data_IF_274404198565
#
_entry.id   IF_274404198565
#
_cell.length_a   1.000
_cell.length_b   1.000
_cell.length_c   1.000
_cell.angle_alpha   90.00
_cell.angle_beta   90.00
_cell.angle_gamma   90.00
#
_symmetry.space_group_name_H-M   'P 1'
#
loop_
_entity.id
_entity.type
_entity.pdbx_description
1 polymer ?
#
# COMPACT_ATOMS: atom_id res chain seq x y z
N UNK A 1 -3.27 16.20 -36.70
CA UNK A 1 -3.09 16.83 -35.95
C UNK A 1 -3.82 15.61 -34.96
N UNK A 2 -2.57 14.67 -34.88
CA UNK A 2 -3.30 13.78 -33.54
C UNK A 2 -3.50 14.38 -32.14
N UNK A 3 -4.63 14.06 -32.14
CA UNK A 3 -5.17 14.46 -30.86
C UNK A 3 -4.30 13.65 -29.56
N UNK A 4 -3.54 14.25 -29.27
CA UNK A 4 -2.17 13.82 -28.51
C UNK A 4 -3.27 13.10 -27.00
N UNK A 5 -3.18 11.92 -26.48
CA UNK A 5 -3.73 11.51 -25.20
C UNK A 5 -2.84 12.30 -24.16
N UNK A 6 -3.61 11.63 -22.64
CA UNK A 6 -3.66 12.73 -21.31
C UNK A 6 -1.92 12.04 -20.93
N UNK A 7 -1.48 13.38 -20.99
CA UNK A 7 0.12 13.79 -20.39
C UNK A 7 -0.02 12.94 -18.84
N UNK A 8 1.07 11.77 -18.41
CA UNK A 8 1.38 11.50 -17.02
C UNK A 8 2.30 11.43 -16.87
N UNK A 9 2.67 11.87 -15.73
CA UNK A 9 4.07 11.77 -15.03
C UNK A 9 4.44 10.95 -13.80
N UNK A 10 5.29 9.78 -14.31
CA UNK A 10 5.54 8.93 -12.57
C UNK A 10 6.89 9.34 -12.25
N UNK A 11 7.11 9.37 -10.90
CA UNK A 11 8.43 9.65 -10.17
C UNK A 11 8.96 8.72 -9.16
N UNK A 12 10.03 8.00 -9.06
CA UNK A 12 10.65 7.26 -8.04
C UNK A 12 11.55 8.20 -7.64
N UNK A 13 11.00 8.21 -6.23
CA UNK A 13 11.68 9.11 -5.24
C UNK A 13 12.65 8.70 -4.17
N UNK A 14 13.83 9.37 -4.07
CA UNK A 14 14.47 9.09 -3.06
C UNK A 14 15.00 9.71 -2.23
N UNK A 15 15.74 9.71 -1.24
CA UNK A 15 16.14 10.87 -0.22
C UNK A 15 16.93 12.12 -1.16
N UNK A 16 17.87 11.14 -1.67
CA UNK A 16 19.00 12.48 -2.58
C UNK A 16 18.82 12.41 -4.30
N UNK A 17 17.79 11.61 -4.56
CA UNK A 17 17.90 11.11 -5.94
C UNK A 17 16.45 11.07 -6.29
N UNK A 18 16.13 10.94 -7.89
CA UNK A 18 14.63 10.90 -8.30
C UNK A 18 15.29 10.16 -9.71
N UNK A 19 14.21 9.88 -10.36
CA UNK A 19 13.92 9.20 -11.71
C UNK A 19 12.43 9.53 -11.86
N UNK A 20 12.41 9.92 -13.15
CA UNK A 20 10.69 10.12 -13.87
C UNK A 20 10.80 9.58 -15.04
N UNK A 21 9.38 9.60 -15.38
CA UNK A 21 8.79 9.03 -16.67
C UNK A 21 8.14 10.26 -17.41
N UNK A 22 7.78 10.51 -18.47
CA UNK A 22 6.19 10.98 -19.00
C UNK A 22 5.63 10.29 -19.90
N UNK A 23 4.57 9.81 -20.20
CA UNK A 23 3.79 8.67 -20.98
C UNK A 23 2.81 9.72 -21.46
N UNK A 24 2.50 9.87 -22.62
CA UNK A 24 1.38 10.06 -23.81
C UNK A 24 0.95 8.63 -24.04
N UNK A 25 -0.30 8.30 -23.35
CA UNK A 25 -0.87 7.00 -23.98
C UNK A 25 0.16 5.84 -23.98
N UNK A 26 0.18 5.07 -24.65
CA UNK A 26 0.96 3.70 -24.40
C UNK A 26 2.31 4.27 -24.60
N UNK A 27 2.46 5.31 -25.49
CA UNK A 27 4.06 5.53 -25.20
C UNK A 27 4.67 6.37 -23.93
N UNK A 28 6.24 6.02 -23.81
CA UNK A 28 6.83 7.18 -23.03
C UNK A 28 7.93 7.90 -23.75
N UNK A 29 7.59 9.39 -23.40
CA UNK A 29 7.92 10.46 -24.75
C UNK A 29 8.97 11.47 -23.76
N UNK A 30 9.16 11.43 -22.30
CA UNK A 30 10.39 12.01 -21.59
C UNK A 30 10.62 10.63 -20.54
N UNK A 31 12.40 10.63 -20.10
CA UNK A 31 12.53 10.18 -18.63
C UNK A 31 13.82 10.89 -18.44
N UNK A 32 14.21 10.37 -17.18
CA UNK A 32 15.20 10.95 -17.09
C UNK A 32 15.93 11.04 -15.33
N UNK A 33 16.87 10.82 -14.42
CA UNK A 33 17.45 11.01 -13.53
C UNK A 33 18.54 11.64 -13.26
N UNK A 34 18.71 12.09 -12.15
CA UNK A 34 19.15 12.98 -10.82
C UNK A 34 19.55 12.84 -9.73
N UNK A 35 20.91 12.88 -9.09
CA UNK A 35 21.24 12.36 -7.95
C UNK A 35 22.23 13.78 -7.34
N UNK A 36 22.03 13.30 -6.21
CA UNK A 36 23.21 14.14 -5.34
C UNK A 36 22.74 15.18 -4.76
N UNK A 37 21.78 15.14 -4.60
CA UNK A 37 20.65 16.64 -3.69
C UNK A 37 21.16 16.05 -2.39
N UNK A 38 21.25 17.44 -1.28
CA UNK A 38 21.39 17.37 0.48
C UNK A 38 20.13 17.20 0.83
N UNK A 39 19.15 17.59 0.16
CA UNK A 39 17.83 17.34 1.17
C UNK A 39 16.88 16.98 0.21
N UNK A 40 16.23 16.54 1.11
CA UNK A 40 14.46 15.82 0.12
C UNK A 40 13.82 16.84 -0.46
N UNK A 41 13.87 17.98 0.12
CA UNK A 41 12.77 19.18 -0.04
C UNK A 41 13.73 19.44 -1.45
N UNK A 42 14.91 19.67 -1.45
CA UNK A 42 15.80 19.70 -3.04
C UNK A 42 15.31 18.87 -4.17
N UNK A 43 15.63 17.70 -3.73
CA UNK A 43 15.26 16.24 -4.71
C UNK A 43 13.87 16.46 -5.04
N UNK A 44 12.61 16.88 -4.39
CA UNK A 44 11.24 17.18 -4.81
C UNK A 44 10.89 17.90 -5.46
N UNK A 45 11.93 18.94 -4.92
CA UNK A 45 11.43 21.03 -5.88
C UNK A 45 12.41 20.44 -6.90
N UNK A 46 12.95 19.86 -7.28
CA UNK A 46 13.98 19.32 -8.59
C UNK A 46 13.17 18.30 -9.80
N UNK A 47 12.57 17.29 -8.96
CA UNK A 47 11.64 16.11 -9.85
C UNK A 47 10.96 17.14 -10.85
N UNK A 48 9.78 17.72 -9.80
CA UNK A 48 8.96 18.92 -10.57
C UNK A 48 9.46 20.01 -11.54
N UNK A 49 9.98 20.37 -11.00
CA UNK A 49 10.89 21.10 -11.78
C UNK A 49 11.69 20.88 -13.11
N UNK A 50 12.27 19.10 -13.00
CA UNK A 50 12.67 18.97 -14.23
C UNK A 50 11.54 18.32 -15.38
N UNK A 51 10.07 17.65 -14.84
CA UNK A 51 9.81 17.22 -15.13
C UNK A 51 8.63 18.68 -16.12
N UNK A 52 8.51 19.66 -15.90
CA UNK A 52 8.10 20.68 -15.86
C UNK A 52 8.54 21.43 -17.35
N UNK A 53 9.90 21.19 -17.33
CA UNK A 53 10.96 21.71 -18.65
C UNK A 53 10.93 20.68 -19.23
N UNK A 54 10.45 18.76 -19.10
CA UNK A 54 10.56 18.23 -19.92
C UNK A 54 9.58 17.81 -20.95
N UNK A 55 8.63 18.16 -20.34
CA UNK A 55 7.07 17.96 -20.89
C UNK A 55 6.77 19.10 -21.88
N UNK A 56 6.70 17.73 -23.03
CA UNK A 56 5.74 18.36 -24.53
C UNK A 56 4.60 19.60 -24.10
N UNK A 57 3.65 18.92 -23.33
CA UNK A 57 2.12 19.55 -23.39
C UNK A 57 2.53 19.34 -21.49
N UNK A 58 0.62 19.98 -20.95
CA UNK A 58 0.42 19.84 -19.91
C UNK A 58 0.30 18.57 -19.37
N UNK A 59 0.88 18.14 -18.33
CA UNK A 59 1.08 17.16 -17.38
C UNK A 59 -0.23 16.99 -16.77
N UNK A 60 -1.48 16.52 -16.92
CA UNK A 60 -2.76 16.32 -15.66
C UNK A 60 -2.48 14.99 -14.63
N UNK A 61 -1.75 14.25 -14.83
CA UNK A 61 -1.35 13.39 -13.57
C UNK A 61 0.28 13.20 -13.42
N UNK A 62 0.03 13.34 -11.93
CA UNK A 62 1.75 12.91 -11.42
C UNK A 62 1.56 11.83 -10.05
N UNK A 63 2.59 11.24 -10.15
CA UNK A 63 2.08 9.49 -9.52
C UNK A 63 3.50 9.49 -8.69
N UNK A 64 3.72 9.32 -7.64
CA UNK A 64 5.24 9.62 -6.82
C UNK A 64 5.00 8.15 -6.14
N UNK A 65 6.16 7.65 -6.48
CA UNK A 65 7.04 6.16 -5.63
C UNK A 65 7.80 7.04 -4.30
N UNK A 66 7.18 7.29 -3.11
CA UNK A 66 7.84 7.58 -1.98
C UNK A 66 8.52 6.37 -1.25
N UNK A 67 8.31 5.65 -1.27
CA UNK A 67 8.55 3.58 -0.60
C UNK A 67 10.30 4.01 -0.60
N UNK A 68 11.11 4.62 -1.34
CA UNK A 68 12.60 4.72 -1.49
C UNK A 68 12.60 6.03 0.13
N UNK A 69 11.28 6.60 0.24
CA UNK A 69 12.10 7.42 1.27
C UNK A 69 11.77 7.51 2.55
N UNK A 70 10.08 6.58 2.33
CA UNK A 70 9.68 5.99 3.84
C UNK A 70 10.11 4.96 4.61
N UNK A 71 10.94 3.85 3.24
CA UNK A 71 11.84 3.25 3.56
C UNK A 71 12.88 3.41 4.85
N UNK A 72 13.61 4.44 4.69
CA UNK A 72 14.88 5.08 5.20
C UNK A 72 14.42 6.01 6.92
N UNK A 73 13.08 5.70 7.27
CA UNK A 73 12.56 6.63 8.35
C UNK A 73 12.33 5.78 9.52
N UNK A 74 13.02 6.19 10.77
CA UNK A 74 13.06 5.96 11.83
C UNK A 74 10.78 6.41 12.17
N UNK A 75 10.01 5.25 12.76
CA UNK A 75 8.51 5.31 13.28
C UNK A 75 8.66 6.13 14.49
N UNK A 76 7.98 7.57 14.44
CA UNK A 76 8.02 7.85 15.35
C UNK A 76 7.48 7.18 16.70
N UNK A 77 7.52 7.77 18.17
CA UNK A 77 7.25 7.01 19.33
C UNK A 77 5.79 6.97 19.35
N UNK A 78 5.20 5.43 19.80
CA UNK A 78 4.01 5.07 19.62
C UNK A 78 3.34 4.52 20.93
N UNK A 79 1.91 4.69 21.30
CA UNK A 79 1.56 4.16 22.41
C UNK A 79 0.68 3.04 21.92
N UNK A 80 1.15 1.79 21.88
CA UNK A 80 0.23 0.29 21.63
C UNK A 80 -0.85 0.23 22.52
N UNK A 81 -2.30 0.09 22.07
CA UNK A 81 -3.23 -0.18 23.20
C UNK A 81 -4.00 -1.60 22.40
N UNK A 82 -3.55 -2.22 23.37
CA UNK A 82 -4.12 -3.82 22.52
C UNK A 82 -5.25 -4.43 23.49
N UNK A 83 -6.42 -4.69 22.95
CA UNK A 83 -7.69 -4.90 22.91
C UNK A 83 -7.92 -6.71 23.03
N UNK A 84 -8.03 -7.95 24.43
CA UNK A 84 -8.22 -8.65 24.52
C UNK A 84 -8.63 -9.35 25.32
N UNK A 85 -9.36 -10.95 25.30
CA UNK A 85 -10.24 -11.25 26.71
C UNK A 85 -9.02 -11.09 27.93
N UNK A 86 -7.78 -11.41 27.90
CA UNK A 86 -6.74 -11.60 28.74
C UNK A 86 -5.46 -11.30 28.11
N UNK A 87 -4.34 -10.33 29.21
CA UNK A 87 -3.20 -10.37 28.71
C UNK A 87 -2.31 -11.30 28.18
N UNK A 88 -1.55 -10.76 27.46
CA UNK A 88 -0.69 -12.22 26.51
C UNK A 88 0.21 -12.71 28.18
N UNK A 89 0.10 -14.14 28.47
CA UNK A 89 1.53 -14.98 29.14
C UNK A 89 2.58 -14.93 28.47
N UNK A 90 4.10 -15.39 29.18
CA UNK A 90 5.30 -15.41 28.61
C UNK A 90 5.09 -16.03 27.37
N UNK A 91 4.44 -16.69 26.94
CA UNK A 91 4.24 -17.91 25.69
C UNK A 91 3.86 -17.27 24.90
N UNK A 92 2.75 -16.58 24.83
CA UNK A 92 1.94 -15.69 24.00
C UNK A 92 2.07 -14.32 24.03
N UNK A 93 3.20 -13.71 24.48
CA UNK A 93 3.89 -12.20 24.18
C UNK A 93 4.36 -12.44 23.05
N UNK A 94 3.76 -12.05 21.94
CA UNK A 94 4.02 -11.67 20.63
C UNK A 94 5.27 -10.68 20.64
N UNK A 95 6.46 -10.64 19.79
CA UNK A 95 7.35 -10.06 19.98
C UNK A 95 6.82 -9.03 18.30
N UNK A 96 7.08 -7.81 18.46
CA UNK A 96 6.97 -6.46 17.22
C UNK A 96 8.26 -7.10 16.92
N UNK A 97 8.38 -7.19 15.50
CA UNK A 97 9.64 -6.57 14.93
C UNK A 97 10.66 -5.97 15.44
N UNK A 98 11.73 -5.59 15.45
CA UNK A 98 12.62 -4.56 16.15
C UNK A 98 12.26 -3.12 15.75
N UNK A 99 11.79 -2.87 14.07
CA UNK A 99 11.51 -1.79 14.25
C UNK A 99 10.48 -1.11 14.63
N UNK A 100 9.43 -2.17 14.68
CA UNK A 100 8.12 -1.39 15.35
C UNK A 100 8.44 -1.91 17.02
N UNK A 101 8.98 -2.96 17.14
CA UNK A 101 9.41 -2.45 19.16
C UNK A 101 10.07 -1.48 19.02
N UNK A 102 10.80 -1.09 19.13
CA UNK A 102 11.87 0.47 19.20
C UNK A 102 11.16 1.42 19.10
N UNK A 103 10.02 1.46 18.30
CA UNK A 103 8.89 2.61 17.87
C UNK A 103 8.19 2.62 19.80
N UNK A 104 7.65 1.35 20.05
CA UNK A 104 6.48 1.22 20.91
C UNK A 104 7.31 1.82 22.25
N UNK A 105 6.70 3.00 22.68
CA UNK A 105 7.37 3.50 24.36
C UNK A 105 6.08 3.01 25.36
N UNK A 106 4.91 2.53 24.82
CA UNK A 106 4.28 2.53 26.06
C UNK A 106 3.26 1.05 25.57
N UNK A 107 3.01 0.60 26.15
CA UNK A 107 1.89 -0.59 25.84
C UNK A 107 0.59 -0.90 27.08
N UNK A 108 -0.64 -0.60 26.43
CA UNK A 108 -1.68 -0.60 27.42
C UNK A 108 -2.91 -2.17 27.17
N UNK A 109 -2.79 -3.05 27.85
CA UNK A 109 -3.68 -4.02 27.30
C UNK A 109 -5.47 -3.49 28.21
N UNK A 110 -6.21 -3.77 27.33
CA UNK A 110 -7.98 -3.66 27.36
C UNK A 110 -8.20 -4.43 27.53
N UNK A 111 -9.20 -5.35 28.21
CA UNK A 111 -9.98 -6.34 28.47
C UNK A 111 -11.13 -5.61 27.48
N UNK A 112 -11.05 -7.13 26.34
CA UNK A 112 -12.42 -6.79 25.37
C UNK A 112 -12.29 -7.74 24.17
N UNK A 113 -12.72 -7.42 22.99
CA UNK A 113 -12.74 -8.60 22.03
C UNK A 113 -14.11 -9.36 21.19
N UNK A 114 -13.75 -9.14 20.14
CA UNK A 114 -14.89 -10.20 19.59
C UNK A 114 -14.80 -11.75 19.21
N UNK A 115 -15.36 -12.31 18.45
CA UNK A 115 -14.94 -13.31 17.84
C UNK A 115 -15.39 -13.53 16.42
N UNK A 116 -15.18 -14.26 15.45
CA UNK A 116 -15.58 -14.19 13.99
C UNK A 116 -16.69 -13.90 13.03
N UNK A 117 -17.75 -13.47 14.63
CA UNK A 117 -19.16 -13.51 14.48
C UNK A 117 -19.40 -12.18 14.50
N UNK A 118 -18.37 -11.22 14.93
CA UNK A 118 -18.94 -9.75 15.91
C UNK A 118 -19.14 -9.85 16.81
N UNK A 119 -19.30 -11.09 17.42
CA UNK A 119 -20.45 -11.31 19.38
C UNK A 119 -19.06 -10.72 20.22
N UNK A 120 -19.60 -10.63 21.16
CA UNK A 120 -18.32 -9.79 22.40
C UNK A 120 -17.93 -11.32 22.96
N UNK A 121 -17.05 -11.64 23.00
CA UNK A 121 -16.04 -12.48 23.89
C UNK A 121 -16.40 -12.20 25.14
N UNK A 122 -15.72 -10.73 25.61
CA UNK A 122 -15.68 -9.90 26.62
C UNK A 122 -16.11 -8.77 26.73
N UNK A 123 -17.22 -7.54 27.13
CA UNK A 123 -17.27 -6.42 27.77
C UNK A 123 -16.16 -5.46 27.49
N UNK A 124 -15.81 -5.06 26.77
CA UNK A 124 -15.26 -3.83 27.00
C UNK A 124 -14.74 -3.02 28.52
N UNK A 125 -14.03 -3.27 28.90
CA UNK A 125 -13.46 -2.55 30.34
C UNK A 125 -12.96 -1.21 29.56
N UNK A 126 -13.81 -0.43 29.83
CA UNK A 126 -13.57 1.37 29.45
C UNK A 126 -13.36 1.71 30.65
N UNK A 127 -13.92 1.40 31.49
CA UNK A 127 -13.59 2.82 33.36
C UNK A 127 -12.21 2.00 33.55
N UNK A 128 -11.89 0.66 33.18
CA UNK A 128 -10.48 0.30 33.69
C UNK A 128 -9.07 0.82 32.49
N UNK A 129 -10.05 1.14 31.11
CA UNK A 129 -9.33 1.95 30.20
C UNK A 129 -9.06 3.39 30.51
N UNK A 130 -9.70 4.10 30.66
CA UNK A 130 -9.78 5.28 31.47
C UNK A 130 -8.59 5.72 32.15
N UNK A 131 -8.69 4.85 33.50
CA UNK A 131 -7.33 4.86 34.21
C UNK A 131 -5.48 5.42 33.48
N UNK A 132 -5.73 4.50 32.50
CA UNK A 132 -4.63 4.48 31.70
C UNK A 132 -4.56 5.94 30.46
N UNK A 133 -5.46 6.61 30.90
CA UNK A 133 -5.26 8.06 30.18
C UNK A 133 -4.30 9.17 30.08
N UNK A 134 -4.00 9.61 31.56
CA UNK A 134 -2.69 10.11 31.87
C UNK A 134 -1.75 9.95 31.71
N UNK A 135 -2.03 8.41 32.19
CA UNK A 135 -0.18 7.50 31.84
C UNK A 135 0.46 7.98 30.17
N UNK A 136 -0.90 7.69 29.71
CA UNK A 136 -0.39 7.66 28.27
C UNK A 136 -0.43 9.09 27.54
N UNK A 137 -1.37 10.02 28.03
CA UNK A 137 -0.76 11.05 27.76
C UNK A 137 0.89 11.96 28.48
N UNK A 138 1.21 11.68 29.38
CA UNK A 138 2.38 11.99 29.97
C UNK A 138 3.29 11.79 29.42
N UNK A 139 3.38 10.38 28.43
CA UNK A 139 5.02 9.81 27.37
C UNK A 139 4.78 11.23 26.54
N UNK A 140 4.06 11.71 26.06
CA UNK A 140 4.04 13.13 24.88
C UNK A 140 3.91 12.58 23.67
N UNK A 141 3.71 10.92 23.59
CA UNK A 141 3.39 10.62 22.05
C UNK A 141 2.46 10.92 21.45
N UNK A 142 2.35 11.62 20.25
CA UNK A 142 1.10 11.40 19.63
C UNK A 142 0.58 10.82 18.48
N UNK A 143 1.38 9.83 18.72
CA UNK A 143 0.83 8.30 17.58
C UNK A 143 0.17 7.23 18.63
N UNK A 144 -1.17 7.40 18.57
CA UNK A 144 -1.65 5.91 18.89
C UNK A 144 -2.14 4.92 17.94
N UNK A 145 -1.59 3.27 18.25
CA UNK A 145 -2.10 2.29 17.76
C UNK A 145 -3.38 1.64 18.53
N UNK A 146 -4.24 0.93 17.60
CA UNK A 146 -5.35 0.41 19.10
C UNK A 146 -5.32 -1.15 17.99
N UNK A 147 -5.20 -1.95 18.63
CA UNK A 147 -5.54 -3.43 17.84
C UNK A 147 -6.39 -4.23 19.01
N UNK A 148 -7.89 -4.73 18.57
CA UNK A 148 -8.40 -5.26 19.30
C UNK A 148 -8.40 -7.32 18.46
N UNK A 149 -8.65 -7.90 19.28
CA UNK A 149 -9.40 -9.23 18.77
C UNK A 149 -10.89 -9.35 18.31
N UNK A 150 -10.88 -9.77 16.79
CA UNK A 150 -12.20 -9.78 15.86
C UNK A 150 -12.16 -8.49 15.33
N UNK A 151 -10.62 -7.40 15.66
CA UNK A 151 -11.80 -6.16 15.12
C UNK A 151 -11.92 -6.54 13.42
N UNK A 152 -11.57 -6.82 12.60
CA UNK A 152 -12.09 -7.47 11.36
C UNK A 152 -13.20 -7.92 10.96
N UNK A 153 -14.24 -7.84 11.89
CA UNK A 153 -15.74 -8.42 11.65
C UNK A 153 -16.28 -7.21 12.72
N UNK A 154 -15.77 -6.72 13.39
CA UNK A 154 -16.74 -5.16 13.70
C UNK A 154 -15.22 -4.28 15.06
N UNK A 155 -15.41 -2.97 14.68
CA UNK A 155 -14.33 -2.06 14.79
C UNK A 155 -14.85 -1.75 16.54
N UNK A 156 -15.85 -1.79 16.64
CA UNK A 156 -16.69 -0.93 17.97
C UNK A 156 -15.76 -1.08 19.22
N UNK A 157 -15.53 -1.77 19.95
CA UNK A 157 -14.04 -1.45 20.89
C UNK A 157 -12.78 -0.68 20.45
N UNK A 158 -12.05 -0.85 19.32
CA UNK A 158 -11.34 0.18 18.88
C UNK A 158 -12.03 1.40 18.62
N UNK A 159 -12.91 1.86 17.94
CA UNK A 159 -13.60 2.97 18.04
C UNK A 159 -13.63 3.31 19.44
N UNK A 160 -14.49 2.67 20.36
CA UNK A 160 -14.70 3.58 21.36
C UNK A 160 -13.37 3.72 22.23
N UNK A 161 -12.74 3.19 22.34
CA UNK A 161 -11.03 3.62 22.85
C UNK A 161 -10.57 5.10 22.07
N UNK A 162 -10.70 5.15 20.68
CA UNK A 162 -10.05 5.87 19.90
C UNK A 162 -11.36 7.09 20.48
N UNK A 163 -12.38 7.25 20.32
CA UNK A 163 -13.38 8.16 21.35
C UNK A 163 -12.69 8.92 22.23
N UNK A 164 -12.97 8.11 23.33
CA UNK A 164 -12.04 8.02 24.84
C UNK A 164 -11.03 9.54 24.95
N UNK A 165 -9.79 8.64 23.70
CA UNK A 165 -8.71 9.08 23.39
C UNK A 165 -8.55 10.79 23.05
N UNK A 166 -9.43 10.77 22.07
CA UNK A 166 -9.98 11.83 21.27
C UNK A 166 -10.66 13.22 21.61
N UNK A 167 -11.69 12.45 22.83
CA UNK A 167 -11.91 13.11 23.86
C UNK A 167 -11.23 14.12 25.18
N UNK A 168 -10.11 13.28 25.26
CA UNK A 168 -9.19 13.70 26.45
C UNK A 168 -8.08 14.64 25.55
N UNK A 169 -7.66 14.09 24.23
CA UNK A 169 -6.84 14.69 23.51
C UNK A 169 -7.12 15.23 21.94
N UNK A 170 -7.67 16.08 21.40
CA UNK A 170 -7.89 15.65 20.21
C UNK A 170 -6.76 15.91 19.15
N UNK A 171 -5.61 16.14 19.37
CA UNK A 171 -4.41 16.18 19.10
C UNK A 171 -3.54 14.95 18.56
N UNK A 172 -4.19 14.07 19.06
CA UNK A 172 -3.57 12.46 19.19
C UNK A 172 -3.96 11.73 17.79
N UNK A 173 -3.04 10.88 16.69
CA UNK A 173 -3.08 10.59 15.95
C UNK A 173 -3.13 9.02 16.18
N UNK A 174 -4.88 8.92 15.74
CA UNK A 174 -5.30 6.95 16.71
C UNK A 174 -5.51 6.59 14.86
N UNK A 175 -4.89 5.57 15.01
CA UNK A 175 -4.70 4.40 13.96
C UNK A 175 -5.43 3.25 14.57
N UNK A 176 -6.54 2.40 14.19
CA UNK A 176 -7.13 1.53 14.47
C UNK A 176 -6.94 0.39 13.39
N UNK A 177 -7.07 -0.51 13.80
CA UNK A 177 -6.45 -1.86 13.20
C UNK A 177 -7.64 -2.67 12.17
N UNK A 178 -8.44 -2.71 12.41
CA UNK A 178 -9.85 -2.79 11.42
C UNK A 178 -9.64 -2.27 10.32
N UNK A 179 -8.26 -1.17 9.87
CA UNK A 179 -8.43 -0.73 8.64
C UNK A 179 -7.28 -1.64 7.98
N UNK A 180 -6.66 -2.66 8.22
CA UNK A 180 -5.57 -3.24 7.76
C UNK A 180 -5.80 -4.92 8.00
N UNK A 181 -6.26 -5.94 6.67
CA UNK A 181 -7.07 -6.41 6.31
C UNK A 181 -5.72 -7.98 6.62
N UNK A 182 -5.81 -8.32 7.70
CA UNK A 182 -5.52 -9.71 8.56
C UNK A 182 -6.32 -10.52 9.30
N UNK A 183 -6.34 -11.91 9.47
CA UNK A 183 -6.62 -13.00 9.84
C UNK A 183 -5.55 -12.69 11.41
N UNK A 184 -4.54 -12.77 11.11
CA UNK A 184 -3.06 -12.54 12.48
C UNK A 184 -3.25 -11.29 13.17
N UNK A 185 -3.65 -11.10 14.28
CA UNK A 185 -3.72 -10.31 15.35
C UNK A 185 -2.11 -9.38 15.43
N UNK A 186 -1.33 -10.49 15.35
CA UNK A 186 0.15 -10.11 15.25
C UNK A 186 0.01 -9.30 14.31
N UNK A 187 -0.04 -9.40 13.13
CA UNK A 187 0.32 -9.13 11.58
C UNK A 187 -0.65 -7.50 11.64
N UNK A 188 -1.73 -7.48 12.42
CA UNK A 188 -2.74 -6.37 12.37
C UNK A 188 -1.68 -4.76 13.29
N UNK A 189 -1.45 -5.83 14.21
CA UNK A 189 -0.67 -5.15 15.79
C UNK A 189 0.23 -4.24 15.03
N UNK A 190 1.63 -5.28 14.30
CA UNK A 190 2.48 -4.42 14.11
C UNK A 190 2.53 -3.47 12.23
N UNK A 191 1.64 -3.68 11.74
CA UNK A 191 0.71 -2.89 10.93
C UNK A 191 -0.14 -1.34 11.59
N UNK A 192 -0.60 -1.53 12.59
CA UNK A 192 -1.32 -0.36 13.06
C UNK A 192 0.06 0.63 13.76
N UNK A 193 0.83 -0.13 13.86
CA UNK A 193 1.78 0.53 15.03
C UNK A 193 3.20 1.25 13.83
N UNK A 194 3.28 0.02 12.94
CA UNK A 194 4.05 0.87 11.48
C UNK A 194 3.53 2.47 11.30
N UNK A 195 2.05 2.01 11.31
CA UNK A 195 1.54 3.34 10.24
C UNK A 195 1.14 4.51 11.08
N UNK A 196 0.96 4.31 12.58
CA UNK A 196 0.72 5.15 13.18
C UNK A 196 2.00 6.11 13.87
N UNK A 197 2.82 5.49 13.52
CA UNK A 197 4.74 6.06 14.15
C UNK A 197 5.18 6.68 12.65
N UNK A 198 4.30 6.30 11.29
CA UNK A 198 5.07 6.94 10.03
C UNK A 198 3.85 7.94 9.59
N UNK A 199 2.51 8.55 10.26
CA UNK A 199 1.35 9.41 9.72
C UNK A 199 2.30 10.71 9.47
N UNK A 200 2.89 11.04 10.60
CA UNK A 200 3.25 12.42 10.69
C UNK A 200 4.63 12.49 9.40
N UNK A 201 5.40 11.95 9.34
CA UNK A 201 5.87 11.75 8.02
C UNK A 201 5.30 11.66 6.93
N UNK A 202 4.34 10.38 6.68
CA UNK A 202 3.77 10.77 5.50
C UNK A 202 2.63 12.35 5.34
N UNK A 203 2.33 12.69 6.23
CA UNK A 203 1.66 13.99 6.26
C UNK A 203 2.52 15.18 5.68
N UNK A 204 3.93 15.80 6.41
CA UNK A 204 4.72 16.19 5.47
C UNK A 204 5.48 15.94 4.44
N UNK A 205 5.93 14.83 3.99
CA UNK A 205 5.59 14.32 2.15
C UNK A 205 4.75 15.02 1.67
N UNK A 206 3.59 14.48 1.50
CA UNK A 206 2.45 14.95 1.52
C UNK A 206 1.85 16.33 1.03
N UNK A 207 2.60 16.99 2.01
CA UNK A 207 2.43 18.57 1.74
C UNK A 207 3.45 18.99 0.97
N UNK A 208 4.93 18.61 1.21
CA UNK A 208 6.16 19.02 0.13
C UNK A 208 5.71 18.57 -1.36
N UNK A 209 5.07 17.28 -1.81
CA UNK A 209 4.11 17.25 -2.70
C UNK A 209 3.55 17.62 -3.29
N UNK A 210 2.82 18.23 -2.79
CA UNK A 210 1.54 18.90 -3.24
C UNK A 210 2.13 20.48 -3.46
N UNK A 211 3.07 21.19 -2.40
CA UNK A 211 3.58 22.65 -2.61
C UNK A 211 4.34 22.35 -4.02
N UNK A 212 5.30 21.65 -4.37
CA UNK A 212 5.94 21.29 -5.40
C UNK A 212 5.46 21.03 -6.88
N UNK A 213 4.25 20.10 -6.84
CA UNK A 213 3.38 19.76 -7.70
C UNK A 213 2.43 21.49 -7.75
N UNK A 214 2.33 21.76 -7.35
CA UNK A 214 1.06 23.30 -7.15
C UNK A 214 2.26 24.05 -8.32
N UNK A 215 3.66 24.15 -7.54
CA UNK A 215 4.48 25.38 -8.36
C UNK A 215 4.27 24.77 -9.28
N UNK A 216 5.06 23.48 -9.57
CA UNK A 216 5.57 23.28 -11.35
C UNK A 216 4.57 22.28 -12.30
N UNK A 217 3.45 21.95 -11.69
CA UNK A 217 2.47 20.92 -12.54
C UNK A 217 1.12 21.65 -11.70
N UNK A 218 0.94 22.92 -11.95
CA UNK A 218 -0.35 23.63 -11.90
C UNK A 218 -2.00 22.79 -12.22
N UNK A 219 -1.65 21.88 -13.29
CA UNK A 219 -2.97 21.39 -13.58
C UNK A 219 -2.58 19.91 -13.83
N UNK A 220 -2.02 19.52 -12.86
CA UNK A 220 -1.61 17.44 -12.40
C UNK A 220 -2.49 17.21 -11.16
N UNK A 221 -3.04 16.18 -11.24
CA UNK A 221 -3.55 15.76 -10.18
C UNK A 221 -2.90 14.73 -9.58
N UNK A 222 -2.05 14.65 -8.28
CA UNK A 222 -1.68 14.44 -7.20
C UNK A 222 -1.31 13.15 -6.64
N UNK A 223 -1.10 11.97 -6.93
CA UNK A 223 -1.29 10.65 -5.98
C UNK A 223 -0.15 9.96 -5.59
N UNK A 224 0.19 9.36 -5.06
CA UNK A 224 1.06 8.31 -4.07
C UNK A 224 0.69 7.32 -5.07
N UNK A 225 2.17 6.59 -5.07
CA UNK A 225 1.83 4.87 -5.66
C UNK A 225 1.80 3.81 -4.20
N UNK A 226 1.03 2.93 -4.83
CA UNK A 226 0.80 2.06 -3.31
C UNK A 226 1.11 0.72 -3.45
N UNK A 227 1.68 -0.07 -2.93
CA UNK A 227 2.28 -1.58 -2.86
C UNK A 227 1.78 -2.58 -3.55
N UNK A 228 0.17 -2.33 -4.22
CA UNK A 228 -0.60 -3.17 -5.03
C UNK A 228 -0.02 -2.89 -6.82
N UNK A 229 0.92 -1.54 -6.60
CA UNK A 229 0.85 -0.87 -8.51
C UNK A 229 -0.32 -0.32 -8.75
N UNK A 230 -1.21 -0.01 -8.09
CA UNK A 230 -1.78 1.39 -8.39
C UNK A 230 -1.81 2.81 -7.12
N UNK A 231 -2.36 3.42 -7.52
CA UNK A 231 -2.39 4.64 -6.74
C UNK A 231 -3.27 4.88 -5.57
N UNK A 232 -3.19 6.25 -4.63
CA UNK A 232 -4.08 7.18 -4.11
C UNK A 232 -3.88 8.23 -4.03
N UNK A 233 -4.67 9.47 -3.88
CA UNK A 233 -4.54 10.91 -3.46
C UNK A 233 -3.37 11.30 -2.61
N UNK A 234 -2.47 11.95 -3.22
CA UNK A 234 -1.27 12.21 -2.18
C UNK A 234 -1.36 12.31 -0.51
N UNK A 235 -2.89 12.79 -0.48
CA UNK A 235 -3.17 13.26 0.83
C UNK A 235 -3.31 12.14 1.72
N UNK A 236 -3.63 10.85 1.17
CA UNK A 236 -3.95 9.64 1.71
C UNK A 236 -2.51 9.24 2.80
N UNK A 237 -1.54 9.79 2.24
CA UNK A 237 -0.06 9.46 2.80
C UNK A 237 -0.31 9.80 4.78
N UNK A 238 -0.57 10.64 4.52
CA UNK A 238 -0.96 11.19 6.21
C UNK A 238 -1.99 10.43 7.40
N UNK A 239 -2.97 9.24 6.57
CA UNK A 239 -3.58 8.81 7.10
C UNK A 239 -3.09 7.05 6.99
N UNK A 240 -2.84 6.19 6.10
CA UNK A 240 -1.93 5.30 5.64
C UNK A 240 -1.01 5.23 4.66
N UNK A 241 0.17 5.87 5.19
CA UNK A 241 1.75 5.47 4.74
C UNK A 241 2.09 4.32 4.58
N UNK A 242 1.54 3.67 5.33
CA UNK A 242 1.90 1.83 5.34
C UNK A 242 1.61 1.26 3.67
N UNK A 243 0.64 1.65 3.23
CA UNK A 243 0.22 1.16 1.70
C UNK A 243 1.25 1.54 0.78
N UNK A 244 2.29 2.98 0.80
CA UNK A 244 3.12 3.43 0.18
C UNK A 244 4.78 2.86 0.26
N UNK A 245 4.55 1.75 1.72
CA UNK A 245 5.68 1.13 1.74
C UNK A 245 6.03 -0.18 0.50
N UNK A 246 6.95 -0.34 0.02
CA UNK A 246 7.69 -1.83 -0.76
C UNK A 246 7.14 -1.39 -2.09
N UNK A 247 6.72 0.17 -2.36
CA UNK A 247 5.51 0.04 -3.53
C UNK A 247 6.63 -0.15 -4.97
N UNK A 248 7.70 -0.25 -4.65
CA UNK A 248 8.74 -0.06 -5.83
C UNK A 248 8.53 -1.24 -6.83
N UNK A 249 8.27 -2.55 -6.49
CA UNK A 249 8.18 -3.72 -6.87
C UNK A 249 7.06 -3.74 -7.65
N UNK A 250 5.76 -2.95 -7.24
CA UNK A 250 4.56 -3.43 -7.86
C UNK A 250 4.68 -2.40 -9.27
N UNK A 251 5.12 -1.24 -8.63
CA UNK A 251 5.77 -0.12 -10.37
C UNK A 251 6.23 -0.98 -11.25
N UNK A 252 7.67 -1.60 -10.68
CA UNK A 252 8.46 -2.06 -11.53
C UNK A 252 7.56 -3.21 -12.72
N UNK A 253 7.18 -3.86 -12.09
CA UNK A 253 5.89 -5.07 -12.54
C UNK A 253 5.33 -4.28 -13.69
N UNK A 254 4.73 -3.23 -12.76
CA UNK A 254 3.66 -2.36 -14.30
C UNK A 254 4.58 -2.08 -15.19
N UNK A 255 5.62 -1.23 -15.01
CA UNK A 255 6.39 -0.61 -16.07
C UNK A 255 6.75 -1.38 -16.80
N UNK A 256 7.25 -2.44 -16.59
CA UNK A 256 7.99 -3.81 -17.67
C UNK A 256 6.48 -4.17 -18.50
N UNK A 257 5.43 -4.70 -17.86
CA UNK A 257 4.01 -4.52 -18.54
C UNK A 257 3.69 -3.76 -19.13
N UNK A 258 3.57 -2.75 -18.99
CA UNK A 258 3.33 -2.01 -20.16
C UNK A 258 4.39 -1.47 -20.75
N UNK A 259 5.63 -1.80 -20.93
CA UNK A 259 6.60 -1.52 -22.02
C UNK A 259 6.84 -2.52 -23.12
N UNK A 260 6.08 -3.83 -22.41
CA UNK A 260 6.36 -5.05 -23.22
C UNK A 260 4.78 -5.41 -23.96
N UNK A 261 4.40 -4.43 -23.81
CA UNK A 261 2.38 -4.49 -23.98
C UNK A 261 1.79 -5.68 -23.81
N UNK A 262 2.26 -6.31 -22.10
CA UNK A 262 2.00 -7.75 -21.63
C UNK A 262 1.22 -7.18 -20.64
N UNK A 263 -0.48 -7.03 -20.50
CA UNK A 263 -0.93 -6.77 -19.38
C UNK A 263 -1.37 -7.89 -18.61
N UNK A 264 -1.18 -9.27 -19.18
CA UNK A 264 -1.54 -10.05 -18.39
C UNK A 264 -0.40 -11.54 -18.35
N UNK A 265 -0.15 -12.67 -17.09
CA UNK A 265 0.70 -13.37 -17.56
C UNK A 265 1.50 -13.33 -16.36
N UNK A 266 2.57 -14.33 -16.67
CA UNK A 266 3.83 -14.88 -15.57
C UNK A 266 4.77 -13.50 -16.30
N UNK A 267 5.46 -12.76 -15.20
CA UNK A 267 6.22 -12.07 -15.35
C UNK A 267 7.92 -12.48 -14.51
N UNK A 268 8.86 -12.58 -15.44
CA UNK A 268 10.18 -12.86 -14.30
C UNK A 268 11.16 -11.71 -14.44
N UNK A 269 11.19 -11.08 -14.01
CA UNK A 269 12.50 -9.76 -13.54
C UNK A 269 13.50 -10.22 -12.97
N UNK A 270 14.38 -10.02 -13.81
CA UNK A 270 16.00 -9.98 -13.28
C UNK A 270 16.78 -8.69 -12.83
N UNK A 271 16.56 -8.21 -12.06
CA UNK A 271 17.17 -7.06 -11.95
C UNK A 271 18.93 -7.53 -10.90
N UNK A 272 19.50 -6.67 -9.97
CA UNK A 272 20.93 -6.73 -9.59
C UNK A 272 20.64 -7.08 -8.33
N UNK A 273 19.28 -7.33 -7.84
CA UNK A 273 19.14 -7.57 -6.20
C UNK A 273 19.18 -9.19 -6.64
N UNK A 274 18.46 -9.81 -7.27
CA UNK A 274 18.52 -10.86 -7.95
C UNK A 274 17.33 -11.11 -9.08
N UNK A 275 16.56 -12.79 -9.56
CA UNK A 275 15.90 -12.93 -10.54
C UNK A 275 14.42 -13.35 -9.19
N UNK A 276 13.20 -12.64 -9.64
CA UNK A 276 12.38 -12.86 -8.92
C UNK A 276 10.93 -13.07 -9.96
N UNK A 277 9.84 -13.92 -9.61
CA UNK A 277 8.52 -14.07 -10.24
C UNK A 277 7.82 -13.46 -9.68
N UNK A 278 6.67 -12.84 -10.34
CA UNK A 278 5.30 -12.48 -10.41
C UNK A 278 4.19 -13.16 -11.13
N UNK A 279 2.77 -12.54 -10.94
CA UNK A 279 1.85 -12.63 -12.02
C UNK A 279 1.22 -10.91 -12.34
N UNK A 280 0.76 -10.57 -13.32
CA UNK A 280 -0.12 -9.79 -13.48
C UNK A 280 -1.68 -10.17 -14.27
N UNK A 281 -2.36 -9.36 -13.84
CA UNK A 281 -3.61 -9.42 -14.22
C UNK A 281 -4.59 -7.68 -14.88
N UNK A 282 -4.49 -7.58 -15.61
CA UNK A 282 -5.13 -6.77 -16.48
C UNK A 282 -4.43 -5.37 -15.77
N UNK A 283 -3.20 -5.41 -16.36
CA UNK A 283 -2.31 -4.72 -16.51
C UNK A 283 -1.69 -4.25 -14.65
N UNK A 284 -2.04 -4.98 -13.76
CA UNK A 284 -1.74 -5.21 -12.42
C UNK A 284 -1.02 -6.01 -11.74
N UNK A 285 -0.42 -6.12 -11.09
CA UNK A 285 0.42 -7.70 -10.21
C UNK A 285 -0.73 -8.09 -9.31
N UNK A 286 -0.89 -9.20 -9.35
CA UNK A 286 -1.29 -9.93 -8.37
C UNK A 286 -0.57 -9.51 -7.00
N UNK A 287 -1.54 -9.21 -5.75
CA UNK A 287 -1.63 -9.25 -4.76
C UNK A 287 -1.81 -9.99 -3.79
N UNK A 288 -1.32 -9.90 -2.43
CA UNK A 288 -2.11 -10.90 -1.30
C UNK A 288 -1.94 -9.72 -0.40
N UNK A 289 -2.67 -9.75 1.02
CA UNK A 289 -2.86 -9.08 1.39
C UNK A 289 -1.49 -9.02 2.94
N UNK A 290 -0.64 -10.35 2.84
CA UNK A 290 0.25 -10.11 3.67
C UNK A 290 1.55 -9.60 3.08
N UNK A 291 2.12 -9.23 3.22
CA UNK A 291 3.86 -9.29 2.98
C UNK A 291 4.46 -9.89 3.70
N UNK A 292 5.60 -10.76 3.24
CA UNK A 292 6.27 -11.33 3.57
C UNK A 292 7.52 -11.45 3.23
N UNK A 293 8.61 -10.45 3.31
CA UNK A 293 10.12 -9.95 3.11
C UNK A 293 11.12 -11.03 3.55
N UNK A 294 10.60 -12.12 3.81
CA UNK A 294 11.21 -13.44 4.60
C UNK A 294 11.16 -13.53 5.90
N UNK A 295 12.80 -13.55 6.71
CA UNK A 295 12.31 -13.55 8.25
C UNK A 295 11.66 -12.50 9.02
N UNK A 296 11.66 -11.12 8.71
CA UNK A 296 11.33 -10.57 9.64
C UNK A 296 9.88 -9.12 9.22
N UNK A 297 9.54 -9.46 8.36
CA UNK A 297 8.78 -8.33 7.85
C UNK A 297 7.12 -8.95 7.27
N UNK A 298 5.97 -8.48 8.10
CA UNK A 298 4.80 -9.29 7.91
C UNK A 298 3.75 -7.70 7.91
N UNK A 299 3.57 -7.03 6.91
CA UNK A 299 2.32 -5.77 6.84
C UNK A 299 1.26 -6.63 6.28
N UNK A 300 -0.10 -6.00 6.70
CA UNK A 300 -1.06 -6.31 6.32
C UNK A 300 -1.94 -5.43 5.71
N UNK A 301 -1.36 -5.32 4.42
CA UNK A 301 -0.93 -4.50 3.25
C UNK A 301 -1.68 -5.08 2.10
N UNK A 302 -2.15 -5.18 1.25
CA UNK A 302 -1.87 -5.46 -0.02
C UNK A 302 -1.08 -5.09 -1.10
N UNK A 303 -0.05 -6.46 -1.15
CA UNK A 303 0.68 -5.84 -1.93
C UNK A 303 1.18 -7.09 -2.94
N UNK A 304 2.10 -6.61 -3.65
CA UNK A 304 2.20 -7.21 -5.39
C UNK A 304 3.21 -8.54 -4.75
N UNK A 305 2.94 -9.62 -5.69
CA UNK A 305 3.65 -10.90 -4.92
C UNK A 305 5.06 -10.81 -5.24
N UNK A 306 5.84 -11.19 -4.78
CA UNK A 306 7.24 -11.58 -4.95
C UNK A 306 7.59 -12.62 -4.67
N UNK A 307 7.87 -13.98 -5.78
CA UNK A 307 8.70 -14.75 -5.47
C UNK A 307 10.11 -15.23 -5.71
N UNK A 308 10.80 -15.74 -5.19
CA UNK A 308 12.06 -16.20 -5.66
C UNK A 308 12.23 -17.13 -6.75
N UNK A 309 12.96 -16.72 -8.10
CA UNK A 309 12.68 -17.59 -9.44
C UNK A 309 12.87 -19.26 -8.87
N UNK A 310 12.08 -20.38 -9.26
CA UNK A 310 12.89 -21.45 -9.09
C UNK A 310 12.17 -22.19 -10.36
N UNK A 311 12.83 -23.38 -10.52
CA UNK A 311 13.25 -24.01 -12.19
C UNK A 311 11.72 -24.74 -12.61
N UNK A 312 10.33 -24.17 -12.43
CA UNK A 312 9.52 -24.99 -12.41
C UNK A 312 8.27 -24.42 -13.08
N UNK A 313 8.19 -23.77 -14.25
CA UNK A 313 7.07 -22.86 -14.78
C UNK A 313 6.50 -23.91 -16.29
N UNK A 314 5.25 -23.46 -15.98
CA UNK A 314 4.08 -24.45 -17.33
C UNK A 314 4.14 -23.28 -17.98
N UNK A 315 4.33 -21.93 -17.93
CA UNK A 315 3.63 -21.30 -19.02
C UNK A 315 4.77 -20.60 -19.61
N UNK A 316 5.30 -19.99 -21.34
CA UNK A 316 6.69 -19.12 -21.40
C UNK A 316 6.15 -17.66 -20.84
N UNK A 317 7.38 -17.52 -19.42
CA UNK A 317 6.74 -16.24 -19.03
C UNK A 317 7.68 -14.94 -20.00
N UNK A 318 7.12 -13.54 -19.71
CA UNK A 318 7.71 -12.68 -19.87
C UNK A 318 8.89 -12.36 -18.81
N UNK A 319 10.25 -12.53 -19.52
CA UNK A 319 11.12 -12.24 -18.72
C UNK A 319 12.09 -10.94 -19.01
N UNK A 320 11.81 -10.17 -18.44
CA UNK A 320 12.75 -8.91 -18.25
C UNK A 320 13.95 -9.06 -17.97
N UNK A 321 14.61 -8.52 -18.40
CA UNK A 321 16.35 -8.11 -18.06
C UNK A 321 16.71 -7.07 -17.72
N UNK A 322 16.49 -6.47 -16.03
CA UNK A 322 16.67 -4.87 -15.81
C UNK A 322 17.92 -4.90 -15.08
N UNK A 323 18.80 -5.88 -15.14
CA UNK A 323 20.50 -5.68 -14.83
C UNK A 323 21.51 -4.52 -15.50
N UNK A 324 21.91 -3.98 -14.27
CA UNK A 324 22.62 -2.41 -15.13
C UNK A 324 24.01 -3.31 -16.00
N UNK A 325 24.28 -4.40 -15.56
CA UNK A 325 25.43 -5.61 -16.67
C UNK A 325 25.09 -6.97 -17.33
N UNK A 326 23.97 -6.45 -18.56
CA UNK A 326 24.10 -7.51 -19.64
C UNK A 326 25.28 -8.30 -19.89
N UNK A 327 26.35 -8.09 -19.81
CA UNK A 327 27.28 -8.85 -20.13
C UNK A 327 27.16 -10.63 -19.91
N UNK A 328 27.15 -11.07 -18.47
CA UNK A 328 26.56 -11.77 -18.13
C UNK A 328 25.16 -12.52 -18.55
N UNK A 329 24.77 -13.95 -18.89
CA UNK A 329 23.89 -14.34 -19.37
C UNK A 329 23.71 -14.75 -17.82
N UNK A 330 21.43 -14.40 -18.50
CA UNK A 330 20.25 -14.23 -17.43
C UNK A 330 20.61 -15.64 -16.46
N UNK A 331 20.87 -15.60 -14.88
CA UNK A 331 20.40 -16.98 -14.01
C UNK A 331 19.65 -17.56 -14.46
N UNK A 332 19.88 -19.17 -14.34
CA UNK A 332 18.62 -20.12 -14.34
C UNK A 332 19.04 -20.50 -16.01
N UNK A 333 19.77 -20.00 -16.90
CA UNK A 333 19.43 -20.17 -18.34
C UNK A 333 18.45 -19.47 -18.92
N UNK A 334 18.30 -18.27 -18.22
CA UNK A 334 17.22 -17.54 -19.13
C UNK A 334 17.27 -16.67 -19.94
N UNK A 335 16.42 -16.44 -20.95
CA UNK A 335 16.72 -15.67 -22.03
C UNK A 335 15.78 -14.64 -22.14
N UNK A 336 16.23 -13.45 -21.82
CA UNK A 336 15.72 -12.13 -22.21
C UNK A 336 14.21 -12.24 -22.98
N UNK A 337 12.95 -12.33 -23.20
CA UNK A 337 11.92 -11.51 -24.09
C UNK A 337 12.20 -10.05 -24.44
N UNK A 338 12.64 -9.36 -22.90
CA UNK A 338 12.44 -7.55 -22.94
C UNK A 338 13.06 -7.23 -22.91
N UNK A 339 13.70 -6.42 -22.62
CA UNK A 339 15.08 -5.64 -22.29
C UNK A 339 14.60 -4.41 -22.47
N UNK A 340 14.84 -3.42 -21.25
CA UNK A 340 14.22 -1.84 -21.29
C UNK A 340 15.24 -1.01 -21.77
N UNK A 341 14.83 -0.52 -22.36
CA UNK A 341 15.17 0.54 -23.31
C UNK A 341 16.05 1.35 -22.68
N UNK A 342 17.31 1.79 -23.42
CA UNK A 342 17.99 3.34 -22.75
C UNK A 342 17.54 4.38 -22.28
N UNK A 343 17.95 4.67 -21.05
CA UNK A 343 17.47 6.04 -20.31
C UNK A 343 15.93 5.71 -19.68
N UNK A 344 15.38 4.56 -19.55
CA UNK A 344 14.27 4.57 -18.62
C UNK A 344 14.51 3.65 -17.46
N UNK A 345 13.17 3.87 -16.63
CA UNK A 345 13.62 3.05 -15.56
C UNK A 345 11.82 2.69 -15.41
N UNK A 346 12.08 1.14 -15.28
CA UNK A 346 10.38 0.86 -15.66
C UNK A 346 9.69 1.24 -13.92
N UNK A 347 10.50 1.56 -12.85
CA UNK A 347 9.80 2.39 -11.14
C UNK A 347 8.64 3.39 -11.97
N UNK A 348 9.93 4.43 -12.65
CA UNK A 348 9.25 5.44 -13.05
C UNK A 348 7.94 5.79 -14.23
N UNK A 349 8.14 4.73 -15.23
CA UNK A 349 6.93 4.35 -16.02
C UNK A 349 5.37 3.49 -15.40
N UNK A 350 5.88 3.12 -14.69
CA UNK A 350 4.86 2.05 -13.64
C UNK A 350 4.42 2.94 -12.50
N UNK A 351 5.15 3.68 -12.29
CA UNK A 351 4.10 5.46 -11.32
C UNK A 351 2.88 6.11 -12.66
N UNK A 352 3.51 6.52 -13.58
CA UNK A 352 3.24 7.50 -14.41
C UNK A 352 1.16 6.39 -15.10
N UNK A 353 1.84 5.34 -15.36
CA UNK A 353 0.58 4.46 -15.86
C UNK A 353 -0.08 3.98 -14.42
N UNK A 354 0.03 3.98 -13.52
CA UNK A 354 -0.89 3.35 -12.07
C UNK A 354 -2.29 3.88 -12.28
N UNK A 355 -3.26 3.37 -12.46
CA UNK A 355 -4.50 3.40 -12.07
C UNK A 355 -4.97 4.15 -10.32
N UNK A 356 -5.58 4.62 -9.98
CA UNK A 356 -6.49 4.57 -8.53
C UNK A 356 -6.63 3.04 -8.62
N UNK A 357 -6.17 2.60 -7.29
CA UNK A 357 -7.00 1.16 -7.15
C UNK A 357 -7.61 1.46 -5.63
N UNK A 358 -8.61 0.25 -5.01
CA UNK A 358 -8.70 0.32 -4.11
C UNK A 358 -9.35 -1.58 -3.62
N UNK A 359 -9.60 -1.75 -2.50
CA UNK A 359 -9.57 -3.21 -2.26
C UNK A 359 -10.99 -3.18 -1.15
N UNK A 360 -11.82 -3.97 -1.11
CA UNK A 360 -12.59 -4.02 -0.21
C UNK A 360 -12.45 -5.37 0.50
N UNK A 361 -12.28 -5.79 1.33
CA UNK A 361 -12.02 -7.19 1.78
C UNK A 361 -12.93 -6.94 3.36
N UNK A 362 -13.53 -7.95 3.60
CA UNK A 362 -14.48 -8.09 4.46
C UNK A 362 -15.00 -9.47 4.88
N UNK A 363 -15.45 -9.61 6.19
CA UNK A 363 -16.02 -11.01 6.32
C UNK A 363 -17.86 -10.59 6.18
N UNK A 364 -18.25 -11.92 5.99
CA UNK A 364 -19.68 -12.06 5.60
C UNK A 364 -20.28 -12.77 6.09
N UNK A 365 -21.51 -12.92 6.82
CA UNK A 365 -22.55 -14.34 6.42
C UNK A 365 -23.65 -14.61 4.99
N UNK A 366 -23.07 -15.53 4.79
CA UNK A 366 -23.24 -16.35 3.65
C UNK A 366 -23.62 -17.99 3.87
N UNK A 367 -24.93 -17.92 4.60
CA UNK A 367 -25.73 -19.53 4.22
C UNK A 367 -25.58 -20.23 2.86
N UNK A 368 -25.82 -19.44 1.94
CA UNK A 368 -26.90 -19.99 1.11
C UNK A 368 -25.92 -19.05 -0.22
N UNK A 369 -25.86 -20.03 -1.67
CA UNK A 369 -25.66 -19.20 -2.98
C UNK A 369 -25.93 -18.01 -3.53
N UNK A 370 -27.59 -17.69 -2.86
CA UNK A 370 -27.79 -16.16 -3.69
C UNK A 370 -27.66 -15.27 -2.41
N UNK A 371 -27.25 -15.87 -0.74
CA UNK A 371 -26.53 -14.97 -0.04
C UNK A 371 -25.29 -14.76 -0.31
N UNK A 372 -24.42 -15.12 -0.46
CA UNK A 372 -23.02 -15.03 -0.97
C UNK A 372 -23.11 -14.14 -2.42
N UNK A 373 -23.74 -14.41 -3.66
CA UNK A 373 -23.69 -13.58 -4.66
C UNK A 373 -24.55 -12.32 -4.28
N UNK A 374 -25.65 -12.02 -3.22
CA UNK A 374 -25.80 -10.42 -2.99
C UNK A 374 -24.59 -10.22 -2.19
N UNK A 375 -23.73 -10.62 -1.59
CA UNK A 375 -22.53 -9.92 -0.49
C UNK A 375 -21.49 -9.85 -1.49
N UNK A 376 -21.38 -10.45 -2.18
CA UNK A 376 -20.30 -10.06 -3.45
C UNK A 376 -20.59 -9.63 -3.93
N UNK A 377 -22.09 -9.19 -5.19
CA UNK A 377 -22.23 -7.72 -5.68
C UNK A 377 -22.07 -6.59 -4.84
N UNK A 378 -22.52 -6.66 -3.47
CA UNK A 378 -22.68 -5.55 -2.77
C UNK A 378 -21.32 -4.72 -2.40
N UNK A 379 -20.32 -5.61 -2.41
CA UNK A 379 -18.60 -5.30 -2.39
C UNK A 379 -18.12 -4.71 -3.57
N UNK A 380 -18.33 -5.56 -4.57
CA UNK A 380 -18.18 -4.84 -6.23
C UNK A 380 -18.73 -3.39 -6.37
N UNK A 381 -19.82 -3.33 -6.06
CA UNK A 381 -20.76 -1.69 -5.89
C UNK A 381 -19.88 -0.70 -4.60
N UNK A 382 -19.32 -1.42 -3.82
CA UNK A 382 -18.85 -0.33 -2.78
C UNK A 382 -17.43 -0.66 -3.46
N UNK A 383 -16.72 -1.61 -3.87
CA UNK A 383 -15.39 -0.91 -4.38
C UNK A 383 -15.40 0.20 -5.76
N UNK A 384 -16.02 -0.25 -6.70
CA UNK A 384 -16.43 0.45 -7.95
C UNK A 384 -16.85 2.71 -7.08
N UNK A 385 -17.36 2.04 -6.13
CA UNK A 385 -17.75 3.45 -5.49
C UNK A 385 -16.87 3.84 -4.83
N UNK A 386 -16.18 3.21 -4.34
CA UNK A 386 -14.35 3.88 -3.63
C UNK A 386 -13.97 4.55 -4.39
N UNK A 387 -13.67 3.84 -5.62
CA UNK A 387 -12.39 4.25 -6.89
C UNK A 387 -13.37 5.39 -7.52
N UNK A 388 -13.95 5.78 -7.51
CA UNK A 388 -14.51 6.71 -8.17
C UNK A 388 -14.36 7.82 -7.09
N UNK A 389 -14.59 7.76 -6.07
CA UNK A 389 -14.60 8.55 -4.94
C UNK A 389 -13.14 9.13 -4.53
N UNK A 390 -12.32 8.14 -5.16
CA UNK A 390 -10.62 8.81 -4.86
C UNK A 390 -10.67 9.05 -6.06
N UNK A 391 -11.34 9.54 -7.29
CA UNK A 391 -10.80 10.08 -8.16
C UNK A 391 -10.86 9.30 -10.03
N UNK A 392 -10.87 8.10 -9.49
CA UNK A 392 -10.88 7.13 -11.04
C UNK A 392 -12.62 8.08 -11.54
N UNK A 393 -12.50 8.61 -12.92
CA UNK A 393 -13.87 8.34 -14.10
C UNK A 393 -14.56 7.55 -14.19
N UNK A 394 -15.72 7.07 -13.57
CA UNK A 394 -17.45 6.37 -13.47
C UNK A 394 -16.98 5.34 -14.68
N UNK A 395 -16.84 6.17 -15.72
CA UNK A 395 -16.75 5.14 -17.23
C UNK A 395 -15.53 4.30 -17.32
N UNK A 396 -14.42 4.29 -16.82
CA UNK A 396 -13.04 3.74 -16.84
C UNK A 396 -13.14 2.82 -15.36
N UNK A 397 -13.99 3.03 -14.10
CA UNK A 397 -14.32 2.22 -12.52
C UNK A 397 -14.16 0.48 -13.60
N UNK A 398 -13.43 -0.22 -13.00
CA UNK A 398 -13.66 -1.99 -13.71
C UNK A 398 -12.84 -2.71 -11.67
N UNK A 399 -13.91 -4.23 -11.77
CA UNK A 399 -13.66 -4.82 -11.00
C UNK A 399 -12.07 -5.70 -11.51
N UNK A 400 -11.33 -5.84 -11.11
CA UNK A 400 -9.73 -6.42 -11.41
C UNK A 400 -10.08 -7.64 -10.82
N UNK A 401 -10.66 -7.86 -9.32
CA UNK A 401 -10.45 -9.35 -8.71
C UNK A 401 -11.71 -9.27 -7.93
N UNK A 402 -12.29 -10.15 -7.88
CA UNK A 402 -13.46 -10.88 -7.06
C UNK A 402 -13.47 -12.37 -6.72
N UNK A 403 -13.30 -12.10 -5.74
CA UNK A 403 -13.08 -13.79 -4.61
C UNK A 403 -13.81 -13.87 -2.98
N UNK A 404 -14.14 -15.03 -3.07
CA UNK A 404 -14.84 -15.53 -2.20
C UNK A 404 -14.33 -16.78 -0.97
N UNK A 405 -13.60 -16.19 0.19
CA UNK A 405 -12.75 -17.61 0.18
C UNK A 405 -13.58 -17.88 1.70
N UNK A 406 -13.79 -19.72 1.47
CA UNK A 406 -13.88 -20.25 2.75
C UNK A 406 -13.56 -19.66 3.20
N UNK A 407 -13.48 -19.45 5.39
CA UNK A 407 -12.58 -19.28 6.42
C UNK A 407 -12.68 -20.59 6.87
N UNK A 408 -10.96 -21.24 6.96
CA UNK A 408 -10.82 -22.44 7.42
C UNK A 408 -10.82 -22.41 9.30
N UNK A 409 -11.58 -23.44 9.70
CA UNK A 409 -12.26 -23.57 11.30
C UNK A 409 -13.01 -22.13 11.31
N UNK A 410 -14.26 -22.20 11.26
CA UNK A 410 -15.27 -21.72 11.48
C UNK A 410 -16.54 -21.66 11.18
N UNK A 411 -17.68 -21.49 11.08
CA UNK A 411 -19.35 -21.48 10.75
C UNK A 411 -19.32 -21.77 9.24
N UNK A 412 -19.12 -23.05 8.01
CA UNK A 412 -19.78 -22.75 7.17
C UNK A 412 -20.59 -21.21 6.47
N UNK A 413 -21.04 -20.88 6.65
CA UNK A 413 -21.46 -19.84 6.85
C UNK A 413 -21.30 -18.39 6.79
N UNK A 414 -19.53 -18.48 7.07
CA UNK A 414 -18.90 -17.23 6.93
C UNK A 414 -17.94 -17.25 5.85
N UNK A 415 -17.91 -16.67 5.18
CA UNK A 415 -17.56 -15.97 3.63
C UNK A 415 -16.40 -14.91 3.87
N UNK A 416 -14.77 -14.80 3.70
CA UNK A 416 -14.34 -13.90 3.48
C UNK A 416 -14.23 -13.11 1.71
N UNK A 417 -14.57 -12.11 1.74
CA UNK A 417 -15.14 -10.84 0.63
C UNK A 417 -13.44 -10.83 0.24
N UNK A 418 -13.26 -10.74 -1.06
CA UNK A 418 -11.94 -9.99 -1.57
C UNK A 418 -12.18 -9.60 -2.58
N UNK A 419 -12.37 -8.02 -2.95
CA UNK A 419 -12.41 -7.38 -4.31
C UNK A 419 -11.94 -6.24 -4.85
N UNK A 420 -11.22 -6.36 -5.42
CA UNK A 420 -10.04 -5.18 -6.06
C UNK A 420 -10.88 -4.42 -7.35
N UNK A 421 -10.95 -3.30 -7.03
CA UNK A 421 -11.32 -2.17 -8.34
C UNK A 421 -9.96 -1.14 -8.95
N UNK A 422 -10.16 -0.69 -9.73
CA UNK A 422 -9.54 0.07 -10.40
C UNK A 422 -10.19 1.35 -11.59
N UNK A 423 -9.69 2.21 -11.48
CA UNK A 423 -9.77 3.25 -12.37
C UNK A 423 -8.81 4.39 -13.06
N UNK A 424 -9.19 4.74 -14.10
CA UNK A 424 -8.19 5.74 -14.25
C UNK A 424 -8.75 7.25 -14.42
N UNK A 425 -8.16 8.67 -14.81
CA UNK A 425 -8.59 9.96 -14.55
C UNK A 425 -8.87 10.08 -16.39
N UNK A 426 -10.01 11.13 -16.33
CA UNK A 426 -10.65 11.32 -18.17
C UNK A 426 -9.40 12.00 -18.71
#
# INVERSE_FOLDING_TARGET
MHSGGTLRAGIRLSPSAFHYAITDGDACVAAGTRAGFTTLSDTVAAAFAEISSAAPRVVREATVDVSGVLETLTPAPVVAIRVSPRPPDAMHAHQLPAQAADAVILSVHVKGGHDLRGQELTSLDLDGFREHIPAILSTGARAIAITGVGAMTTRDHETRIADELLEANSELHVTISHEFLSSSFVNRDYTAVMNAGLASAGAKLASMLELSCSRYLPKAELSHLKNDGGKAPVRRLAVTPIHALYSRWAAELCGVAFLASAPDGELVVSSDEGTSVSWMHSGLPLARSVVDEGSHLTIASNTAIRHPFTLNHRVPPLIADLRGDTSQPLPFRLQSTFTLPDGLEAVSVGCAIAPYTVWVDRFATAPDVDTLNRVLRAAEEDARSIVVHLGAEPTTASIIEANSFAVPFGNPDVVRLRVRAAGEVS
#
